data_IF_248708155589
#
_entry.id   IF_248708155589
#
_cell.length_a   1.000
_cell.length_b   1.000
_cell.length_c   1.000
_cell.angle_alpha   90.00
_cell.angle_beta   90.00
_cell.angle_gamma   90.00
#
_symmetry.space_group_name_H-M   'P 1'
#
loop_
_entity.id
_entity.type
_entity.pdbx_description
1 polymer ?
#
# COMPACT_ATOMS: atom_id res chain seq x y z
N UNK A 1 -16.27 29.33 2.92
CA UNK A 1 -16.67 28.17 3.46
C UNK A 1 -15.95 26.91 2.87
N UNK A 2 -14.24 27.05 3.07
CA UNK A 2 -13.49 26.33 2.24
C UNK A 2 -12.30 25.37 2.81
N UNK A 3 -12.63 25.93 4.27
CA UNK A 3 -11.49 24.84 5.29
C UNK A 3 -11.44 23.17 5.66
N UNK A 4 -12.77 22.73 5.63
CA UNK A 4 -12.76 21.65 6.11
C UNK A 4 -12.60 20.14 5.19
N UNK A 5 -12.51 20.66 3.88
CA UNK A 5 -11.98 19.47 2.77
C UNK A 5 -10.93 19.40 2.69
N UNK A 6 -9.98 20.57 2.83
CA UNK A 6 -8.42 20.45 3.03
C UNK A 6 -7.79 19.51 4.16
N UNK A 7 -8.24 18.73 5.44
CA UNK A 7 -8.04 18.57 6.12
C UNK A 7 -7.39 16.72 5.84
N UNK A 8 -8.08 16.59 4.80
CA UNK A 8 -8.47 15.50 4.27
C UNK A 8 -7.92 14.85 2.86
N UNK A 9 -6.78 15.92 2.45
CA UNK A 9 -6.48 16.00 0.91
C UNK A 9 -5.32 14.77 1.28
N UNK A 10 -4.81 14.00 0.34
CA UNK A 10 -3.76 13.12 0.11
C UNK A 10 -2.30 14.31 0.07
N UNK A 11 -1.27 13.68 0.78
CA UNK A 11 -0.06 14.15 0.80
C UNK A 11 0.26 14.26 -0.90
N UNK A 12 1.22 15.34 -0.97
CA UNK A 12 1.64 15.73 -2.70
C UNK A 12 2.42 14.81 -3.00
N UNK A 13 3.13 13.93 -2.16
CA UNK A 13 4.14 13.56 -2.67
C UNK A 13 4.19 11.56 -2.60
N UNK A 14 2.40 11.48 -2.46
CA UNK A 14 1.81 10.04 -2.84
C UNK A 14 1.49 9.71 -4.80
N UNK A 15 1.97 8.75 -5.07
CA UNK A 15 1.84 8.39 -6.34
C UNK A 15 0.07 8.55 -6.13
N UNK A 16 -0.28 8.42 -7.65
CA UNK A 16 -2.14 8.67 -8.56
C UNK A 16 -2.29 7.29 -7.31
N UNK A 17 -1.58 5.99 -7.77
CA UNK A 17 -2.49 4.64 -7.09
C UNK A 17 -2.14 4.61 -5.46
N UNK A 18 -1.57 5.66 -5.03
CA UNK A 18 -1.44 5.35 -3.37
C UNK A 18 -2.35 6.43 -2.85
N UNK A 19 -2.74 7.73 -3.58
CA UNK A 19 -3.51 8.66 -3.53
C UNK A 19 -5.24 8.00 -3.87
N UNK A 20 -5.27 6.75 -4.68
CA UNK A 20 -6.77 6.60 -5.03
C UNK A 20 -6.93 5.21 -3.60
N UNK A 21 -5.97 4.90 -2.79
CA UNK A 21 -5.99 4.47 -1.64
C UNK A 21 -6.23 4.93 -0.95
N UNK A 22 -5.44 6.29 -0.39
CA UNK A 22 -5.83 7.13 0.74
C UNK A 22 -7.55 7.73 0.72
N UNK A 23 -7.83 8.09 -0.72
CA UNK A 23 -9.28 8.25 -0.91
C UNK A 23 -10.44 7.31 -0.50
N UNK A 24 -9.81 6.04 -0.51
CA UNK A 24 -10.90 4.82 -0.13
C UNK A 24 -10.93 4.48 1.05
N UNK A 25 -9.87 4.79 1.67
CA UNK A 25 -10.23 4.93 3.29
C UNK A 25 -10.42 5.94 3.87
N UNK A 26 -10.54 7.13 3.54
CA UNK A 26 -10.69 8.23 4.05
C UNK A 26 -13.01 8.00 3.75
N UNK A 27 -12.89 7.84 2.56
CA UNK A 27 -14.26 7.42 1.80
C UNK A 27 -14.98 6.43 3.35
N UNK A 28 -14.58 5.51 3.74
CA UNK A 28 -15.24 4.34 4.64
C UNK A 28 -14.92 5.03 5.77
N UNK A 29 -13.87 5.53 6.43
CA UNK A 29 -13.65 6.08 7.83
C UNK A 29 -15.01 6.66 8.71
N UNK A 30 -14.87 6.43 9.67
CA UNK A 30 -16.13 6.71 10.36
C UNK A 30 -15.72 8.28 11.00
N UNK A 31 -14.65 8.20 11.31
CA UNK A 31 -13.49 9.44 12.30
C UNK A 31 -12.38 9.54 11.39
N UNK A 32 -12.16 10.47 9.97
CA UNK A 32 -11.15 10.49 9.78
C UNK A 32 -10.10 11.47 10.54
N UNK A 33 -10.81 12.29 11.12
CA UNK A 33 -10.49 13.39 11.57
C UNK A 33 -9.01 12.82 12.74
N UNK A 34 -9.35 11.72 12.92
CA UNK A 34 -8.52 10.94 14.04
C UNK A 34 -6.97 10.34 13.56
N UNK A 35 -7.22 10.20 12.24
CA UNK A 35 -6.03 9.28 10.95
C UNK A 35 -4.97 10.27 11.04
N UNK A 36 -3.66 9.91 11.64
CA UNK A 36 -2.69 10.63 11.45
C UNK A 36 -2.19 10.09 9.83
N UNK A 37 -1.77 11.16 9.28
CA UNK A 37 -1.48 11.77 7.35
C UNK A 37 -0.45 10.66 7.49
N UNK A 38 0.27 10.84 7.97
CA UNK A 38 1.94 10.15 7.71
C UNK A 38 1.79 8.54 8.25
N UNK A 39 0.65 8.00 9.03
CA UNK A 39 0.89 6.59 9.40
C UNK A 39 -0.11 6.18 8.33
N UNK A 40 -0.88 7.16 6.92
CA UNK A 40 -2.12 6.77 6.14
C UNK A 40 -1.13 6.58 5.47
N UNK A 41 -0.62 7.77 4.83
CA UNK A 41 0.72 7.75 3.61
C UNK A 41 1.32 6.23 3.47
N UNK A 42 1.98 5.63 4.73
CA UNK A 42 2.58 4.19 4.93
C UNK A 42 1.86 3.53 4.23
N UNK A 43 0.91 2.99 4.80
CA UNK A 43 -0.54 2.14 4.66
C UNK A 43 -0.47 2.28 3.36
N UNK A 44 -1.14 3.20 2.66
CA UNK A 44 -1.18 3.36 1.14
C UNK A 44 0.00 2.78 0.31
N UNK A 45 1.33 3.50 0.60
CA UNK A 45 2.74 2.91 -0.07
C UNK A 45 2.71 1.41 0.26
N UNK A 46 2.34 0.90 1.16
CA UNK A 46 2.59 -0.79 1.63
C UNK A 46 1.14 -1.34 0.62
N UNK A 47 0.21 -0.88 0.73
CA UNK A 47 -1.35 -1.59 -0.54
C UNK A 47 -0.64 -1.76 -1.55
N UNK A 48 -0.49 -0.47 -1.80
CA UNK A 48 0.48 -0.21 -3.50
C UNK A 48 1.36 -1.46 -3.57
N UNK A 49 2.65 -0.85 -3.13
CA UNK A 49 3.65 -2.44 -2.86
C UNK A 49 3.21 -3.73 -3.48
N UNK A 50 2.64 -3.86 -2.47
CA UNK A 50 1.52 -5.62 -2.36
C UNK A 50 0.91 -5.55 -3.63
N UNK A 51 0.21 -5.02 -4.15
CA UNK A 51 -0.28 -5.13 -5.51
C UNK A 51 0.03 -5.52 -6.53
N UNK A 52 1.43 -4.16 -6.71
CA UNK A 52 2.28 -4.22 -7.51
C UNK A 52 3.57 -5.87 -7.44
N UNK A 53 3.65 -6.50 -6.29
CA UNK A 53 4.58 -7.80 -6.00
C UNK A 53 3.59 -8.92 -6.67
N UNK A 54 2.34 -8.61 -6.49
CA UNK A 54 1.06 -9.52 -6.79
C UNK A 54 0.77 -9.79 -7.84
N UNK A 55 1.19 -8.08 -8.49
CA UNK A 55 0.66 -8.65 -10.06
C UNK A 55 2.00 -9.11 -10.64
N UNK A 56 3.69 -9.27 -10.04
CA UNK A 56 4.61 -9.46 -11.18
C UNK A 56 4.97 -10.85 -10.37
N UNK A 57 4.09 -11.84 -9.09
CA UNK A 57 4.20 -12.76 -9.68
C UNK A 57 3.44 -13.96 -9.69
N UNK A 58 1.98 -13.08 -10.46
CA UNK A 58 1.12 -13.38 -11.05
C UNK A 58 1.94 -13.60 -12.52
N UNK A 59 2.42 -12.58 -13.25
CA UNK A 59 3.18 -12.34 -14.46
C UNK A 59 3.96 -13.27 -14.84
N UNK A 60 4.86 -13.45 -13.62
CA UNK A 60 6.20 -14.06 -13.71
C UNK A 60 6.48 -15.27 -13.12
N UNK A 61 5.45 -15.87 -12.77
CA UNK A 61 4.86 -16.97 -12.20
C UNK A 61 5.69 -17.24 -10.53
N UNK A 62 5.63 -18.04 -9.77
CA UNK A 62 5.85 -17.90 -7.96
C UNK A 62 8.09 -18.31 -8.04
N UNK A 63 7.86 -18.98 -9.15
CA UNK A 63 9.43 -19.54 -9.33
C UNK A 63 9.89 -19.08 -10.59
N UNK A 64 11.49 -18.24 -10.39
CA UNK A 64 12.13 -17.62 -11.50
C UNK A 64 13.42 -17.99 -11.49
N UNK A 65 14.06 -17.41 -12.51
CA UNK A 65 15.64 -17.97 -12.65
C UNK A 65 16.31 -16.95 -11.99
N UNK A 66 17.38 -17.60 -11.16
CA UNK A 66 18.86 -16.42 -10.84
C UNK A 66 19.33 -16.53 -12.11
N UNK A 67 20.52 -15.22 -11.51
CA UNK A 67 21.56 -14.94 -12.80
C UNK A 67 22.42 -15.93 -13.30
N UNK A 68 22.56 -17.47 -12.57
CA UNK A 68 22.89 -18.60 -13.32
C UNK A 68 21.63 -19.73 -13.87
N UNK A 69 20.70 -19.18 -14.23
CA UNK A 69 19.53 -19.84 -14.61
C UNK A 69 18.93 -21.13 -13.12
N UNK A 70 19.00 -20.73 -12.06
CA UNK A 70 18.40 -21.60 -11.49
C UNK A 70 17.12 -21.78 -10.82
N UNK A 71 16.23 -22.51 -10.01
CA UNK A 71 15.09 -22.04 -10.36
C UNK A 71 15.34 -21.48 -8.58
N UNK A 72 14.58 -20.43 -8.13
CA UNK A 72 14.20 -19.73 -6.99
C UNK A 72 13.51 -19.28 -7.00
N UNK A 73 12.64 -19.05 -5.97
CA UNK A 73 11.50 -18.34 -5.39
C UNK A 73 11.24 -17.05 -5.92
N UNK A 74 10.39 -16.04 -6.55
CA UNK A 74 10.52 -15.19 -7.06
C UNK A 74 10.40 -13.80 -5.89
N UNK A 75 11.82 -13.00 -5.99
CA UNK A 75 11.74 -12.17 -5.05
C UNK A 75 10.65 -11.27 -4.35
N UNK A 76 9.81 -10.83 -5.79
CA UNK A 76 8.38 -10.04 -4.81
C UNK A 76 7.39 -10.87 -3.81
N UNK A 77 7.56 -12.04 -3.74
CA UNK A 77 6.79 -13.20 -2.58
C UNK A 77 7.67 -12.24 -1.19
N UNK A 78 8.64 -11.82 -1.11
CA UNK A 78 9.34 -11.68 0.31
C UNK A 78 9.19 -10.22 0.76
N UNK A 79 9.02 -9.76 -0.57
CA UNK A 79 8.65 -8.56 -0.33
C UNK A 79 7.29 -8.14 -0.10
N UNK A 80 6.34 -8.25 -0.94
CA UNK A 80 4.88 -8.49 -1.05
C UNK A 80 4.42 -9.30 0.77
N UNK A 81 4.67 -9.65 1.41
CA UNK A 81 4.72 -10.26 2.61
C UNK A 81 5.35 -9.55 3.49
N UNK A 82 6.16 -8.59 3.87
CA UNK A 82 6.22 -7.35 4.40
C UNK A 82 5.24 -6.78 3.96
N UNK A 83 5.39 -6.39 2.90
CA UNK A 83 4.19 -4.96 2.42
C UNK A 83 2.56 -5.87 2.90
N UNK A 84 2.65 -6.51 3.08
CA UNK A 84 1.31 -7.62 4.01
C UNK A 84 1.08 -7.43 5.87
N UNK A 85 2.27 -7.68 6.40
CA UNK A 85 2.49 -7.25 7.55
C UNK A 85 2.58 -5.76 7.95
N UNK A 86 2.92 -4.89 7.57
CA UNK A 86 2.84 -3.39 7.36
C UNK A 86 1.28 -3.16 7.40
N UNK A 87 0.46 -3.59 5.99
CA UNK A 87 -0.75 -3.51 6.03
C UNK A 87 -1.88 -3.62 7.29
N UNK A 88 -1.37 -5.30 7.32
CA UNK A 88 -2.25 -5.47 8.99
C UNK A 88 -1.40 -4.56 10.09
N UNK A 89 -0.58 -4.25 10.24
CA UNK A 89 -0.20 -3.12 11.23
C UNK A 89 -0.85 -2.28 11.62
N UNK A 90 -1.09 -1.44 10.07
CA UNK A 90 -1.57 -0.12 10.27
C UNK A 90 -3.36 -0.06 10.22
N UNK A 91 -4.18 -1.14 9.04
CA UNK A 91 -5.30 -1.54 9.20
C UNK A 91 -5.79 -1.35 10.35
N UNK A 92 -5.52 -1.81 11.59
CA UNK A 92 -6.25 -2.20 13.11
C UNK A 92 -6.28 -0.59 13.60
N UNK A 93 -5.65 0.19 12.89
CA UNK A 93 -5.84 1.83 13.62
C UNK A 93 -6.87 2.13 12.48
N UNK A 94 -7.33 2.09 11.42
CA UNK A 94 -8.15 3.17 10.12
C UNK A 94 -9.04 2.09 9.77
N UNK A 95 -9.62 1.05 10.21
CA UNK A 95 -10.53 0.02 9.67
C UNK A 95 -10.73 -0.67 11.05
#
# INVERSE_FOLDING_TARGET
>A
MSDQFDQFAAPEHLSDEAREVWDSVIAEASNPAYIAADELAAYCNAVVLERDCARRVREEGTIVADERGRPIAHPAIAVGRQAQQDIKGWAEKFL
#
